data_IF_511993756971
#
_entry.id   IF_511993756971
#
_cell.length_a   1.000
_cell.length_b   1.000
_cell.length_c   1.000
_cell.angle_alpha   90.00
_cell.angle_beta   90.00
_cell.angle_gamma   90.00
#
_symmetry.space_group_name_H-M   'P 1'
#
loop_
_entity.id
_entity.type
_entity.pdbx_description
1 polymer ?
#
# COMPACT_ATOMS: atom_id res chain seq x y z
N UNK A 1 -13.46 -24.82 7.38
CA UNK A 1 -14.77 -24.19 8.06
C UNK A 1 -14.93 -24.53 9.65
N UNK A 2 -14.33 -22.92 9.55
CA UNK A 2 -13.73 -21.96 10.54
C UNK A 2 -14.63 -20.95 10.18
N UNK A 3 -15.19 -20.45 11.47
CA UNK A 3 -16.68 -19.59 11.37
C UNK A 3 -16.47 -18.32 11.26
N UNK A 4 -16.90 -17.94 10.36
CA UNK A 4 -17.18 -16.26 9.88
C UNK A 4 -18.50 -16.13 11.45
N UNK A 5 -17.57 -15.33 12.20
CA UNK A 5 -18.61 -14.54 13.40
C UNK A 5 -19.32 -13.77 12.56
N UNK A 6 -20.65 -13.50 11.76
CA UNK A 6 -21.49 -12.54 11.85
C UNK A 6 -21.00 -11.59 12.63
N UNK A 7 -20.22 -10.51 12.88
CA UNK A 7 -20.89 -9.44 13.36
C UNK A 7 -22.35 -8.91 12.87
N UNK A 8 -23.17 -9.53 13.12
CA UNK A 8 -24.28 -8.03 13.72
C UNK A 8 -24.03 -7.46 13.97
N UNK A 9 -24.50 -5.94 13.19
CA UNK A 9 -24.82 -5.41 13.51
C UNK A 9 -25.66 -5.04 14.73
N UNK A 10 -25.61 -5.21 15.95
CA UNK A 10 -26.51 -5.28 17.33
C UNK A 10 -27.09 -4.04 17.27
N UNK A 11 -28.71 -4.73 16.67
CA UNK A 11 -29.49 -3.53 16.96
C UNK A 11 -29.55 -2.60 18.62
N UNK A 12 -29.01 -1.49 17.92
CA UNK A 12 -28.91 -0.28 19.29
C UNK A 12 -30.63 -0.24 19.84
N UNK A 13 -30.78 -1.06 21.09
CA UNK A 13 -31.70 -0.83 22.20
C UNK A 13 -32.22 0.76 22.00
N UNK A 14 -33.19 1.03 21.35
CA UNK A 14 -34.42 2.18 21.24
C UNK A 14 -33.74 2.80 22.88
N UNK A 15 -33.12 4.21 22.80
CA UNK A 15 -33.03 4.85 24.02
C UNK A 15 -34.13 5.13 25.07
N UNK A 16 -33.47 4.79 25.99
CA UNK A 16 -34.84 4.57 27.27
C UNK A 16 -34.89 6.37 28.05
N UNK A 17 -35.78 6.46 29.12
CA UNK A 17 -36.02 7.16 29.96
C UNK A 17 -35.21 7.18 30.76
N UNK A 18 -34.92 8.48 31.79
CA UNK A 18 -34.12 8.56 32.45
C UNK A 18 -34.39 7.48 33.78
N UNK A 19 -36.00 7.56 33.98
CA UNK A 19 -36.21 7.09 34.94
C UNK A 19 -36.34 5.05 34.71
N UNK A 20 -36.20 4.85 33.23
CA UNK A 20 -36.15 3.31 32.83
C UNK A 20 -35.05 3.03 32.93
N UNK A 21 -33.67 3.81 32.45
CA UNK A 21 -32.48 3.32 33.06
C UNK A 21 -32.27 3.31 34.40
N UNK A 22 -32.70 4.12 35.67
CA UNK A 22 -32.37 3.97 36.54
C UNK A 22 -33.30 2.64 37.05
N UNK A 23 -34.36 2.38 36.74
CA UNK A 23 -34.46 1.24 37.01
C UNK A 23 -33.90 -0.09 37.24
N UNK A 24 -33.09 -0.01 36.07
CA UNK A 24 -32.03 -1.13 35.60
C UNK A 24 -31.01 -1.28 36.37
N UNK A 25 -30.73 -0.20 37.22
CA UNK A 25 -29.15 -0.23 37.06
C UNK A 25 -29.16 -0.52 39.06
N UNK A 26 -28.63 -1.71 39.61
CA UNK A 26 -28.30 -2.44 40.41
C UNK A 26 -27.80 -1.47 41.62
N UNK A 27 -28.59 -1.89 42.94
CA UNK A 27 -27.87 -0.84 43.66
C UNK A 27 -27.74 -1.51 45.07
N UNK A 28 -27.05 -0.64 46.18
CA UNK A 28 -26.44 -1.12 47.50
C UNK A 28 -27.19 -1.70 48.50
N UNK A 29 -26.50 -2.46 49.53
CA UNK A 29 -27.39 -2.45 50.62
C UNK A 29 -28.05 -1.96 51.51
N UNK A 30 -27.51 -0.27 50.87
CA UNK A 30 -27.82 1.01 51.73
C UNK A 30 -28.98 1.56 50.88
N UNK A 31 -29.66 0.63 49.50
CA UNK A 31 -30.72 1.17 48.45
C UNK A 31 -30.24 2.34 47.34
N UNK A 32 -28.92 2.92 47.73
CA UNK A 32 -28.31 3.87 46.82
C UNK A 32 -27.91 3.41 45.52
N UNK A 33 -27.48 4.08 44.16
CA UNK A 33 -27.14 3.19 42.86
C UNK A 33 -25.49 2.55 43.48
N UNK A 34 -25.29 1.20 42.82
CA UNK A 34 -23.94 1.03 43.20
C UNK A 34 -22.90 1.71 41.60
N UNK A 35 -21.77 1.81 41.92
CA UNK A 35 -20.89 2.49 41.57
C UNK A 35 -20.20 1.09 41.30
N UNK A 36 -20.74 0.51 39.87
CA UNK A 36 -19.98 -0.83 38.94
C UNK A 36 -19.89 -0.19 37.44
N UNK A 37 -18.91 -0.88 36.79
CA UNK A 37 -18.77 -0.78 35.57
C UNK A 37 -19.90 -1.11 35.06
N UNK A 38 -20.52 -2.23 35.34
CA UNK A 38 -22.15 -2.63 34.69
C UNK A 38 -23.30 -1.52 34.65
N UNK A 39 -23.04 -1.24 35.70
CA UNK A 39 -24.01 0.23 35.63
C UNK A 39 -23.50 1.24 35.07
N UNK A 40 -22.68 1.45 35.44
CA UNK A 40 -21.80 2.88 34.03
C UNK A 40 -22.01 2.12 32.85
N UNK A 41 -22.34 1.08 32.28
CA UNK A 41 -22.08 0.59 31.13
C UNK A 41 -24.23 0.61 30.46
N UNK A 42 -25.01 0.56 31.25
CA UNK A 42 -25.86 0.23 31.35
C UNK A 42 -26.50 1.99 30.67
N UNK A 43 -25.72 2.76 31.18
CA UNK A 43 -26.18 4.48 31.28
C UNK A 43 -25.85 4.56 29.50
N UNK A 44 -24.18 4.25 29.49
CA UNK A 44 -24.14 4.38 27.91
C UNK A 44 -24.72 3.25 26.80
N UNK A 45 -25.75 2.53 27.31
CA UNK A 45 -26.50 1.92 26.29
C UNK A 45 -27.64 2.06 26.25
N UNK A 46 -28.34 2.34 26.77
CA UNK A 46 -29.44 3.06 27.19
C UNK A 46 -30.07 4.24 27.42
N UNK A 47 -29.12 5.42 27.82
CA UNK A 47 -29.61 6.49 27.90
C UNK A 47 -29.86 7.09 26.77
N UNK A 48 -30.74 8.35 26.73
CA UNK A 48 -31.71 9.00 25.40
C UNK A 48 -30.24 9.96 25.11
N UNK A 49 -29.42 10.04 26.12
CA UNK A 49 -28.43 11.50 25.69
C UNK A 49 -26.94 10.32 25.05
N UNK A 50 -26.55 9.48 25.94
CA UNK A 50 -25.41 8.51 25.52
C UNK A 50 -25.42 7.82 25.03
N UNK A 51 -27.18 6.84 24.86
CA UNK A 51 -27.11 5.79 23.71
C UNK A 51 -26.63 5.79 22.34
N UNK A 52 -25.27 4.98 21.64
CA UNK A 52 -24.57 5.22 20.68
C UNK A 52 -24.00 6.53 20.23
N UNK A 53 -23.89 7.05 21.11
CA UNK A 53 -23.32 8.92 21.16
C UNK A 53 -21.83 8.67 21.06
N UNK A 54 -20.99 7.30 21.55
CA UNK A 54 -20.02 7.11 21.93
C UNK A 54 -19.07 5.93 20.78
N UNK A 55 -18.62 5.98 20.23
CA UNK A 55 -18.12 4.78 19.35
C UNK A 55 -16.27 4.56 18.74
N UNK A 56 -15.77 4.04 18.92
CA UNK A 56 -15.17 3.13 18.35
C UNK A 56 -14.14 3.34 16.79
N UNK A 57 -13.53 4.35 16.14
CA UNK A 57 -13.00 4.92 15.03
C UNK A 57 -11.92 3.61 14.89
N UNK A 58 -12.23 2.68 13.97
CA UNK A 58 -11.10 1.27 13.49
C UNK A 58 -10.06 1.70 12.45
N UNK A 59 -10.18 3.57 11.69
CA UNK A 59 -9.26 3.97 11.01
C UNK A 59 -8.27 4.68 12.20
N UNK A 60 -8.51 5.18 12.98
CA UNK A 60 -7.81 6.04 13.95
C UNK A 60 -7.63 5.63 14.88
N UNK A 61 -8.19 3.97 15.52
CA UNK A 61 -7.98 3.50 17.13
C UNK A 61 -8.30 4.46 18.10
N UNK A 62 -9.09 5.33 17.96
CA UNK A 62 -9.77 6.71 18.50
C UNK A 62 -11.11 6.04 19.17
N UNK A 63 -11.26 6.76 20.02
CA UNK A 63 -12.83 7.16 20.78
C UNK A 63 -13.11 8.13 20.06
N UNK A 64 -14.24 8.29 19.12
CA UNK A 64 -15.35 9.27 18.85
C UNK A 64 -16.49 9.55 19.64
N UNK A 65 -16.98 11.25 19.61
CA UNK A 65 -18.39 11.49 19.99
C UNK A 65 -19.18 12.18 18.14
N UNK A 66 -19.68 10.63 17.80
CA UNK A 66 -20.71 10.92 16.92
C UNK A 66 -21.70 11.24 17.26
N UNK A 67 -22.89 11.80 18.35
CA UNK A 67 -23.68 12.28 18.46
C UNK A 67 -23.67 13.78 19.88
N UNK A 68 -24.03 14.73 19.69
CA UNK A 68 -24.10 15.49 20.87
C UNK A 68 -24.76 15.03 21.75
N UNK A 69 -23.92 14.80 23.19
CA UNK A 69 -23.57 14.85 24.72
C UNK A 69 -24.44 15.91 25.40
N UNK A 70 -25.50 17.05 24.66
CA UNK A 70 -25.97 17.86 25.93
C UNK A 70 -25.01 18.90 26.06
N UNK A 71 -23.86 19.57 25.51
CA UNK A 71 -22.73 21.04 25.57
C UNK A 71 -22.50 21.07 24.65
N UNK A 72 -21.98 22.16 24.42
CA UNK A 72 -21.45 22.98 23.06
C UNK A 72 -19.80 22.43 22.78
N UNK A 73 -19.25 21.70 22.18
CA UNK A 73 -17.92 21.35 22.06
C UNK A 73 -17.66 21.72 20.84
N UNK A 74 -15.78 22.21 20.41
CA UNK A 74 -15.38 22.45 19.82
C UNK A 74 -15.54 21.42 18.37
N UNK A 75 -15.29 21.94 17.25
CA UNK A 75 -15.38 21.24 15.79
C UNK A 75 -14.57 20.35 16.30
N UNK A 76 -15.23 18.54 16.02
CA UNK A 76 -14.02 17.24 15.86
C UNK A 76 -15.23 16.51 16.47
N UNK A 77 -14.53 15.08 15.75
CA UNK A 77 -15.33 13.60 16.29
C UNK A 77 -14.81 13.61 17.27
N UNK A 78 -13.17 13.18 17.32
CA UNK A 78 -12.55 12.56 18.70
C UNK A 78 -12.80 12.92 20.15
N UNK A 79 -13.19 11.77 20.64
CA UNK A 79 -13.76 12.38 22.41
C UNK A 79 -11.98 12.98 22.94
N UNK A 80 -12.10 14.23 23.92
CA UNK A 80 -11.31 14.99 24.47
C UNK A 80 -11.62 14.60 26.13
N UNK A 81 -10.97 14.91 26.95
CA UNK A 81 -10.46 14.72 28.11
C UNK A 81 -12.09 16.06 28.84
N UNK A 82 -11.80 16.84 27.95
CA UNK A 82 -13.40 17.89 28.31
C UNK A 82 -14.79 16.81 28.44
N UNK A 83 -14.66 16.30 27.29
CA UNK A 83 -16.01 15.61 26.98
C UNK A 83 -16.25 14.17 28.20
N UNK A 84 -14.69 13.75 28.14
CA UNK A 84 -15.03 13.23 29.57
C UNK A 84 -15.56 13.63 31.18
N UNK A 85 -15.26 14.84 31.25
CA UNK A 85 -15.67 15.81 32.33
C UNK A 85 -17.16 16.09 32.40
N UNK A 86 -17.48 16.54 31.25
CA UNK A 86 -19.13 16.38 31.01
C UNK A 86 -19.82 15.32 31.36
N UNK A 87 -19.65 13.86 30.68
CA UNK A 87 -20.32 12.95 30.80
C UNK A 87 -20.24 12.51 32.09
N UNK A 88 -18.79 12.59 32.75
CA UNK A 88 -19.25 12.22 34.44
C UNK A 88 -20.15 13.39 35.04
N UNK A 89 -19.72 14.63 35.16
CA UNK A 89 -20.84 15.40 35.07
C UNK A 89 -22.64 14.79 35.43
N UNK A 90 -22.81 14.48 34.26
CA UNK A 90 -24.03 13.77 33.68
C UNK A 90 -24.22 12.58 33.91
N UNK A 91 -23.39 11.88 34.70
CA UNK A 91 -23.61 10.80 35.05
C UNK A 91 -23.74 10.82 36.73
N UNK A 92 -23.05 11.62 37.35
CA UNK A 92 -23.16 12.28 39.09
C UNK A 92 -24.93 12.60 39.10
N UNK A 93 -25.37 13.75 37.96
CA UNK A 93 -26.30 14.64 38.24
C UNK A 93 -27.37 13.83 38.13
N UNK A 94 -27.27 12.81 37.05
CA UNK A 94 -28.75 12.15 36.88
C UNK A 94 -28.58 10.68 37.64
N UNK A 95 -27.51 9.90 37.75
CA UNK A 95 -27.36 8.18 38.06
C UNK A 95 -26.71 8.54 39.38
N UNK A 96 -26.28 9.43 40.22
CA UNK A 96 -25.54 9.15 41.56
C UNK A 96 -23.89 8.19 41.04
N UNK A 97 -23.39 7.92 39.66
CA UNK A 97 -22.52 7.63 39.29
C UNK A 97 -20.84 8.10 39.43
N UNK A 98 -20.28 8.14 40.06
CA UNK A 98 -19.23 9.31 40.26
C UNK A 98 -17.84 8.59 40.34
N UNK A 99 -17.47 7.24 40.48
CA UNK A 99 -16.57 6.29 39.97
C UNK A 99 -15.91 6.39 38.78
N UNK A 100 -14.58 7.58 38.40
CA UNK A 100 -14.01 7.53 37.38
C UNK A 100 -13.46 6.70 36.68
N UNK A 101 -12.52 5.80 37.64
CA UNK A 101 -11.88 4.47 36.46
C UNK A 101 -12.88 3.61 35.94
N UNK A 102 -14.01 3.44 36.72
CA UNK A 102 -15.74 2.81 36.22
C UNK A 102 -15.85 3.51 35.45
N UNK A 103 -15.96 4.83 34.97
CA UNK A 103 -16.98 5.47 33.89
C UNK A 103 -16.32 5.50 33.07
N UNK A 104 -14.78 5.31 32.58
CA UNK A 104 -13.76 5.01 31.68
C UNK A 104 -13.75 4.22 30.99
N UNK A 105 -13.77 3.10 32.03
CA UNK A 105 -14.17 1.61 31.08
C UNK A 105 -15.34 1.36 31.01
N UNK A 106 -16.23 1.84 31.20
CA UNK A 106 -17.92 2.03 30.86
C UNK A 106 -17.74 2.82 29.20
N UNK A 107 -17.19 3.75 29.51
CA UNK A 107 -17.28 4.12 28.09
C UNK A 107 -16.07 3.28 27.23
N UNK A 108 -15.08 2.92 27.13
CA UNK A 108 -14.24 2.38 26.50
C UNK A 108 -15.41 0.78 25.76
N UNK A 109 -15.78 0.70 26.74
CA UNK A 109 -16.43 -0.89 26.25
C UNK A 109 -17.91 -0.65 25.58
N UNK A 110 -18.39 0.48 25.73
CA UNK A 110 -19.51 1.29 24.59
C UNK A 110 -19.14 1.59 23.22
N UNK A 111 -18.17 2.95 23.64
CA UNK A 111 -17.28 3.03 22.14
C UNK A 111 -16.73 1.44 21.29
N UNK A 112 -16.36 0.56 21.90
CA UNK A 112 -15.99 -1.03 21.26
C UNK A 112 -17.25 -1.50 20.62
N UNK A 113 -18.45 -1.53 21.48
CA UNK A 113 -19.72 -2.41 21.28
C UNK A 113 -20.39 -1.52 19.80
N UNK A 114 -20.12 0.21 19.48
CA UNK A 114 -20.51 0.65 18.33
C UNK A 114 -19.64 1.22 17.30
N UNK A 115 -17.94 0.35 17.43
CA UNK A 115 -17.66 0.14 16.82
C UNK A 115 -17.55 0.31 15.23
N UNK A 116 -16.76 1.62 14.33
CA UNK A 116 -17.30 1.70 12.78
C UNK A 116 -15.56 2.06 12.51
N UNK A 117 -16.17 1.93 10.88
CA UNK A 117 -14.93 2.19 9.95
C UNK A 117 -15.51 3.36 8.59
N UNK A 118 -15.23 4.66 8.94
CA UNK A 118 -15.29 5.68 8.48
C UNK A 118 -15.17 5.43 6.91
N UNK A 119 -14.20 4.93 6.40
CA UNK A 119 -14.06 4.91 5.09
C UNK A 119 -15.00 3.73 4.46
N UNK A 120 -15.26 2.04 5.21
CA UNK A 120 -15.54 0.94 4.86
C UNK A 120 -17.74 1.89 4.65
N UNK A 121 -18.08 2.62 5.87
CA UNK A 121 -19.25 3.10 5.80
C UNK A 121 -19.41 4.11 4.58
N UNK A 122 -18.45 5.04 4.05
CA UNK A 122 -18.50 5.56 3.04
C UNK A 122 -18.57 5.04 1.66
N UNK A 123 -17.90 3.97 1.64
CA UNK A 123 -17.92 3.20 0.29
C UNK A 123 -18.90 2.22 0.41
N UNK A 124 -19.74 1.77 1.28
CA UNK A 124 -20.86 1.06 1.81
C UNK A 124 -22.35 1.54 1.18
N UNK A 125 -22.05 3.01 1.32
CA UNK A 125 -23.08 4.18 0.95
C UNK A 125 -23.16 4.56 -0.38
N UNK A 126 -21.76 3.99 -0.99
CA UNK A 126 -22.24 4.59 -2.58
C UNK A 126 -22.67 3.86 -3.44
N UNK A 127 -23.73 4.03 -4.70
CA UNK A 127 -24.08 3.59 -5.62
C UNK A 127 -23.37 3.73 -6.63
N UNK A 128 -23.40 3.33 -7.83
CA UNK A 128 -22.84 3.33 -9.19
C UNK A 128 -23.97 3.65 -9.95
N UNK A 129 -23.85 4.87 -10.56
CA UNK A 129 -24.56 5.34 -11.67
C UNK A 129 -24.83 4.39 -13.55
N UNK A 130 -24.08 3.44 -13.39
CA UNK A 130 -23.46 2.62 -14.40
C UNK A 130 -22.77 3.26 -15.61
N UNK A 131 -21.71 4.33 -14.93
CA UNK A 131 -20.80 5.00 -16.64
C UNK A 131 -19.35 4.90 -15.73
N UNK A 132 -18.94 3.89 -16.95
CA UNK A 132 -17.36 3.62 -16.86
C UNK A 132 -16.50 5.19 -16.20
N UNK A 133 -16.17 5.23 -15.19
CA UNK A 133 -15.00 6.16 -15.26
C UNK A 133 -13.85 6.15 -14.76
N UNK A 134 -13.40 4.89 -14.35
CA UNK A 134 -11.95 4.11 -13.97
C UNK A 134 -10.89 4.07 -14.90
N UNK A 135 -11.39 3.61 -16.46
CA UNK A 135 -10.55 3.87 -17.48
C UNK A 135 -10.72 5.31 -17.94
N UNK A 136 -11.01 6.31 -17.39
CA UNK A 136 -10.65 8.14 -18.13
C UNK A 136 -10.45 8.63 -17.07
N UNK A 137 -10.66 8.28 -15.95
CA UNK A 137 -10.32 8.92 -14.61
C UNK A 137 -8.73 9.77 -14.95
N UNK A 138 -7.78 9.51 -15.09
CA UNK A 138 -6.54 9.69 -15.11
C UNK A 138 -6.18 10.67 -16.32
N UNK A 139 -7.11 10.22 -17.47
CA UNK A 139 -7.22 11.20 -18.49
C UNK A 139 -7.62 12.14 -18.58
N UNK A 140 -9.09 12.34 -17.80
CA UNK A 140 -10.02 13.82 -17.31
C UNK A 140 -9.22 14.18 -16.49
N UNK A 141 -9.07 14.12 -15.54
CA UNK A 141 -7.68 15.02 -14.47
C UNK A 141 -5.87 15.18 -14.56
N UNK A 142 -5.88 14.52 -15.49
CA UNK A 142 -4.31 14.48 -15.50
C UNK A 142 -3.91 14.22 -16.79
N UNK A 143 -4.38 14.21 -18.23
CA UNK A 143 -4.32 14.11 -19.33
C UNK A 143 -3.06 12.68 -19.37
N UNK A 144 -3.52 11.75 -18.90
CA UNK A 144 -2.67 10.63 -18.87
C UNK A 144 -3.29 9.62 -20.38
N UNK A 145 -2.37 9.05 -20.82
CA UNK A 145 -3.30 7.92 -22.09
C UNK A 145 -4.32 7.45 -21.53
N UNK A 146 -5.09 6.86 -22.47
CA UNK A 146 -6.55 6.43 -22.17
C UNK A 146 -6.52 4.89 -22.44
N UNK A 147 -5.57 4.24 -21.69
CA UNK A 147 -4.37 3.07 -22.76
C UNK A 147 -5.23 1.73 -21.45
N UNK A 148 -5.11 0.47 -21.87
CA UNK A 148 -5.25 -0.81 -21.14
C UNK A 148 -4.28 -0.46 -19.59
N UNK A 149 -3.47 -0.21 -19.52
CA UNK A 149 -2.29 -0.31 -19.13
C UNK A 149 -3.25 0.90 -17.55
N UNK A 150 -3.15 1.61 -18.39
CA UNK A 150 -3.17 3.62 -17.08
C UNK A 150 -5.05 2.77 -16.23
N UNK A 151 -5.81 2.00 -17.13
CA UNK A 151 -6.96 1.62 -16.37
C UNK A 151 -6.55 0.66 -15.54
N UNK A 152 -6.02 -0.66 -16.06
CA UNK A 152 -5.59 -1.39 -14.82
C UNK A 152 -4.70 -0.92 -13.78
N UNK A 153 -3.99 -0.24 -14.07
CA UNK A 153 -2.90 0.73 -13.14
C UNK A 153 -3.99 1.32 -11.96
N UNK A 154 -4.70 2.09 -12.06
CA UNK A 154 -6.11 3.11 -11.28
C UNK A 154 -7.07 2.04 -10.77
N UNK A 155 -7.14 1.20 -11.53
CA UNK A 155 -8.35 0.05 -11.16
C UNK A 155 -7.65 -1.04 -10.22
N UNK A 156 -6.36 -1.43 -10.20
CA UNK A 156 -5.89 -2.23 -9.19
C UNK A 156 -5.33 -1.67 -7.68
N UNK A 157 -4.97 0.12 -7.97
CA UNK A 157 -4.99 0.70 -6.64
C UNK A 157 -6.14 0.76 -6.51
N UNK A 158 -7.44 0.62 -6.63
CA UNK A 158 -8.16 1.12 -5.98
C UNK A 158 -8.86 0.08 -5.45
N UNK A 159 -8.65 -1.37 -6.13
CA UNK A 159 -9.33 -2.73 -5.45
C UNK A 159 -8.02 -2.97 -4.36
N UNK A 160 -7.17 -2.48 -4.55
CA UNK A 160 -6.22 -2.73 -2.97
C UNK A 160 -6.63 -1.64 -2.45
N UNK A 161 -6.88 -0.62 -2.47
CA UNK A 161 -7.43 0.18 -1.24
C UNK A 161 -8.53 0.16 -0.65
N UNK A 162 -9.83 -0.62 -1.61
CA UNK A 162 -10.81 -0.90 -0.76
C UNK A 162 -10.46 -1.99 -0.22
N UNK A 163 -9.73 -3.73 -0.41
CA UNK A 163 -9.42 -5.02 0.40
C UNK A 163 -8.89 -4.49 1.46
N UNK A 164 -7.33 -3.26 1.39
CA UNK A 164 -6.96 -3.13 3.02
C UNK A 164 -8.12 -2.27 3.56
N UNK A 165 -8.70 -1.30 3.31
CA UNK A 165 -9.78 -1.29 4.27
C UNK A 165 -11.01 -2.20 4.94
N UNK A 166 -11.24 -2.98 4.13
CA UNK A 166 -12.12 -4.28 4.32
C UNK A 166 -11.31 -5.55 5.38
N UNK A 167 -10.21 -5.58 4.77
CA UNK A 167 -9.41 -6.21 5.26
C UNK A 167 -7.83 -6.30 5.81
N UNK A 168 -7.99 -5.51 6.86
CA UNK A 168 -6.53 -4.96 7.30
C UNK A 168 -5.41 -6.15 7.94
N UNK A 169 -4.16 -5.25 6.87
CA UNK A 169 -3.48 -6.34 6.88
C UNK A 169 -3.21 -7.69 5.41
N UNK A 170 -3.94 -7.28 4.81
CA UNK A 170 -3.92 -8.18 3.68
C UNK A 170 -2.51 -7.74 2.90
N UNK A 171 -2.05 -8.79 2.05
CA UNK A 171 -1.06 -8.05 1.22
C UNK A 171 -1.27 -7.89 0.03
N UNK A 172 -0.68 -5.79 -0.35
CA UNK A 172 -0.94 -5.34 -0.96
C UNK A 172 0.36 -4.30 -0.98
N UNK A 173 1.05 -4.72 -2.13
CA UNK A 173 2.19 -3.60 -1.84
C UNK A 173 3.09 -3.54 -3.15
N UNK A 174 1.58 -2.71 -3.64
CA UNK A 174 2.24 -1.94 -5.12
C UNK A 174 1.36 -0.51 -4.87
N UNK A 175 2.00 0.29 -5.29
CA UNK A 175 1.85 1.92 -5.15
C UNK A 175 2.18 2.75 -6.85
N UNK A 176 0.64 3.33 -7.14
CA UNK A 176 0.38 4.27 -8.51
C UNK A 176 1.67 5.23 -8.19
N UNK A 177 2.41 5.65 -9.34
CA UNK A 177 3.29 6.52 -9.51
C UNK A 177 3.02 7.54 -10.18
N UNK A 178 2.43 9.10 -10.18
CA UNK A 178 1.97 9.72 -11.38
C UNK A 178 3.58 10.70 -11.27
N UNK A 179 3.50 10.70 -13.13
CA UNK A 179 5.12 11.68 -13.40
C UNK A 179 4.51 12.52 -14.42
N UNK A 180 5.00 13.33 -14.18
CA UNK A 180 4.73 14.67 -14.85
C UNK A 180 5.17 15.99 -14.35
N UNK A 181 5.08 17.16 -15.14
CA UNK A 181 5.35 18.45 -14.54
C UNK A 181 4.60 19.01 -13.36
N UNK A 182 5.35 20.06 -12.64
CA UNK A 182 4.99 20.62 -11.48
C UNK A 182 3.51 21.36 -11.77
N UNK A 183 2.67 21.67 -10.90
CA UNK A 183 1.58 21.58 -11.33
C UNK A 183 0.45 21.05 -11.82
N UNK A 184 0.55 20.21 -12.06
CA UNK A 184 -0.21 19.02 -13.15
C UNK A 184 -1.56 18.45 -11.92
N UNK A 185 -1.29 19.17 -10.70
CA UNK A 185 -3.00 18.19 -9.99
C UNK A 185 -2.55 17.21 -9.66
N UNK A 186 -1.24 16.45 -9.36
CA UNK A 186 -1.57 15.08 -8.77
C UNK A 186 -0.98 14.51 -7.14
N UNK A 187 -0.74 15.61 -6.22
CA UNK A 187 -0.90 15.51 -5.16
C UNK A 187 -2.46 15.71 -4.46
N UNK A 188 -3.02 16.25 -5.74
CA UNK A 188 -4.30 16.97 -5.16
C UNK A 188 -5.06 16.03 -5.56
N UNK A 189 -4.88 14.99 -6.82
CA UNK A 189 -5.88 13.72 -7.06
C UNK A 189 -5.44 12.85 -5.73
N UNK A 190 -4.64 12.75 -5.29
CA UNK A 190 -4.53 11.68 -4.41
C UNK A 190 -5.50 11.97 -3.25
N UNK A 191 -5.43 13.23 -2.84
CA UNK A 191 -5.61 14.09 -1.70
C UNK A 191 -7.68 13.78 -1.88
N UNK A 192 -8.14 14.34 -3.00
CA UNK A 192 -9.46 13.98 -3.41
C UNK A 192 -9.92 12.52 -3.30
N UNK A 193 -9.14 12.18 -3.94
CA UNK A 193 -9.31 10.42 -4.04
C UNK A 193 -9.37 9.78 -3.04
N UNK A 194 -8.88 10.30 -1.41
CA UNK A 194 -9.15 9.86 -0.44
C UNK A 194 -10.84 10.01 -0.03
N UNK A 195 -11.28 10.60 -0.71
CA UNK A 195 -12.72 10.86 -0.32
C UNK A 195 -13.25 12.31 0.46
N UNK A 196 -12.54 11.79 1.70
CA UNK A 196 -11.99 13.23 2.94
C UNK A 196 -10.27 13.19 3.09
N UNK A 197 -10.47 14.77 3.17
CA UNK A 197 -8.95 15.27 3.03
C UNK A 197 -8.28 14.68 4.62
N UNK A 198 -9.35 14.69 5.78
CA UNK A 198 -8.62 13.47 7.01
C UNK A 198 -8.37 12.62 6.58
N UNK A 199 -8.34 11.74 5.84
CA UNK A 199 -7.92 10.22 5.02
C UNK A 199 -7.01 10.37 4.39
N UNK A 200 -6.41 11.58 4.13
CA UNK A 200 -5.06 11.74 2.98
C UNK A 200 -4.14 12.01 4.07
N UNK A 201 -2.66 11.88 3.57
CA UNK A 201 -1.44 12.46 4.02
C UNK A 201 -0.28 12.37 2.86
N UNK A 202 0.39 12.98 3.26
CA UNK A 202 1.69 13.46 2.37
C UNK A 202 2.67 13.79 3.30
N UNK A 203 2.85 13.71 4.66
CA UNK A 203 3.73 13.57 5.68
C UNK A 203 4.96 12.58 6.01
N UNK A 204 4.99 11.82 4.85
CA UNK A 204 6.07 10.36 4.96
C UNK A 204 7.00 10.65 4.43
N UNK A 205 7.98 11.36 5.73
CA UNK A 205 9.21 11.44 4.49
C UNK A 205 10.48 10.83 4.96
N UNK A 206 9.94 9.80 6.37
CA UNK A 206 10.91 8.94 6.52
C UNK A 206 10.44 7.46 6.99
N UNK A 207 11.27 6.66 6.21
CA UNK A 207 10.46 5.22 6.57
C UNK A 207 10.77 4.51 7.79
N UNK A 208 11.66 5.32 8.51
CA UNK A 208 13.10 4.61 9.44
C UNK A 208 12.55 5.13 11.14
N UNK A 209 11.36 5.98 11.08
CA UNK A 209 11.07 6.75 12.15
C UNK A 209 10.06 5.87 12.93
N UNK A 210 11.11 5.83 14.21
CA UNK A 210 9.63 5.00 15.46
C UNK A 210 8.35 5.11 15.39
N UNK A 211 7.82 6.54 14.82
CA UNK A 211 6.51 7.07 15.04
C UNK A 211 6.27 7.10 13.56
N UNK A 212 6.42 5.95 12.65
CA UNK A 212 6.11 6.03 11.03
C UNK A 212 4.51 5.50 11.06
N UNK A 213 4.19 4.44 12.66
CA UNK A 213 2.75 4.40 12.70
C UNK A 213 1.83 5.76 12.47
N UNK A 214 2.08 6.44 13.75
CA UNK A 214 1.31 7.89 14.01
C UNK A 214 1.03 8.73 13.08
N UNK A 215 1.72 8.72 11.56
CA UNK A 215 1.69 9.29 9.95
C UNK A 215 0.74 8.33 9.64
N UNK A 216 0.70 6.93 9.97
CA UNK A 216 -0.02 5.90 8.81
C UNK A 216 -1.62 5.78 9.27
N UNK A 217 -1.77 6.24 11.01
CA UNK A 217 -3.16 5.90 11.51
C UNK A 217 -3.83 7.26 11.15
N UNK A 218 -5.06 6.58 10.99
CA UNK A 218 -6.20 7.66 10.12
C UNK A 218 -6.51 7.95 9.24
N UNK A 219 -4.92 7.51 8.23
CA UNK A 219 -5.43 7.71 6.58
C UNK A 219 -4.93 6.88 6.02
N UNK A 220 -5.99 6.28 4.55
CA UNK A 220 -6.58 5.56 3.95
C UNK A 220 -5.20 5.77 2.43
N UNK A 221 -5.31 6.63 2.10
CA UNK A 221 -4.33 6.86 0.82
C UNK A 221 -2.89 8.11 1.28
N UNK A 222 -2.16 7.29 1.55
CA UNK A 222 -0.89 8.24 1.75
C UNK A 222 0.32 8.12 0.48
N UNK A 223 0.31 9.45 0.60
CA UNK A 223 1.38 10.40 -0.59
C UNK A 223 2.79 10.40 -0.52
N UNK A 224 3.42 9.51 -1.50
CA UNK A 224 5.40 9.75 -0.96
C UNK A 224 5.50 10.04 -2.05
N UNK A 225 5.81 11.84 -1.69
CA UNK A 225 6.24 12.96 -2.89
C UNK A 225 7.57 12.99 -2.99
N UNK A 226 7.90 12.99 -4.16
CA UNK A 226 9.85 12.64 -4.16
C UNK A 226 10.38 12.22 -3.97
N UNK A 227 10.18 10.74 -2.84
CA UNK A 227 10.87 10.16 -2.27
C UNK A 227 11.93 9.42 -2.91
N UNK A 228 11.23 8.96 -3.95
CA UNK A 228 11.95 7.79 -4.63
C UNK A 228 12.99 8.38 -6.12
N UNK A 229 12.52 9.81 -5.91
CA UNK A 229 13.86 10.20 -6.79
C UNK A 229 14.97 10.51 -6.50
N UNK A 230 15.06 10.65 -5.17
CA UNK A 230 16.53 11.09 -4.79
C UNK A 230 17.20 9.43 -3.62
N UNK A 231 16.57 8.41 -3.96
CA UNK A 231 16.41 7.46 -3.28
C UNK A 231 17.71 6.65 -4.39
N UNK A 232 19.05 6.12 -2.76
CA UNK A 232 19.84 5.51 -3.34
C UNK A 232 19.54 3.96 -3.23
N UNK A 233 20.47 2.67 -3.45
CA UNK A 233 19.97 1.43 -3.63
C UNK A 233 19.48 1.41 -2.35
N UNK A 234 19.84 1.69 -0.86
CA UNK A 234 19.61 1.27 0.08
C UNK A 234 18.35 1.70 0.29
N UNK A 235 18.00 2.76 0.03
CA UNK A 235 16.54 3.63 0.39
C UNK A 235 15.44 3.12 -0.40
N UNK A 236 15.83 2.37 -1.42
CA UNK A 236 14.97 1.83 -2.43
C UNK A 236 14.51 0.34 -1.72
N UNK A 237 15.59 -0.07 -1.40
CA UNK A 237 15.32 -1.49 -0.94
C UNK A 237 14.24 -1.59 0.95
N UNK A 238 14.84 -0.37 1.30
CA UNK A 238 13.77 0.11 2.33
C UNK A 238 12.05 0.85 2.03
N UNK A 239 12.08 1.71 1.02
CA UNK A 239 10.90 1.60 -0.07
C UNK A 239 10.05 0.18 -0.22
N UNK A 240 10.91 -0.61 -0.42
CA UNK A 240 10.38 -2.33 -1.39
C UNK A 240 9.71 -2.82 0.12
N UNK A 241 10.90 -2.94 1.19
CA UNK A 241 10.24 -3.73 2.24
C UNK A 241 9.07 -3.13 3.02
N UNK A 242 9.12 -1.56 3.00
CA UNK A 242 7.78 -0.90 3.73
C UNK A 242 6.61 -1.07 2.83
N UNK A 243 6.53 -1.06 1.73
CA UNK A 243 5.19 -1.07 1.05
C UNK A 243 4.94 -2.85 1.18
N UNK A 244 5.68 -3.38 1.50
CA UNK A 244 5.78 -5.24 1.70
C UNK A 244 4.97 -5.05 2.88
N UNK A 245 5.05 -4.40 3.99
CA UNK A 245 4.64 -5.10 5.19
C UNK A 245 2.45 -4.94 5.14
N UNK A 246 2.77 -6.12 6.04
CA UNK A 246 0.87 -6.18 6.46
C UNK A 246 0.66 -5.74 7.78
N UNK A 247 1.60 -5.55 8.75
CA UNK A 247 1.82 -4.36 9.81
C UNK A 247 2.69 -3.96 10.23
N UNK A 248 2.45 -3.30 11.15
CA UNK A 248 3.18 -2.03 12.27
C UNK A 248 3.11 -2.96 13.72
N UNK A 249 4.34 -3.18 14.29
CA UNK A 249 4.24 -3.18 15.83
C UNK A 249 4.53 -2.19 16.15
N UNK A 250 3.58 -1.26 16.62
CA UNK A 250 3.53 -0.42 17.95
C UNK A 250 3.19 -0.13 18.97
N UNK A 251 4.07 0.61 19.71
CA UNK A 251 3.66 0.62 21.19
C UNK A 251 3.16 2.17 21.40
N UNK A 252 1.66 2.39 21.74
CA UNK A 252 1.17 3.58 22.13
C UNK A 252 2.20 4.22 23.56
N UNK A 253 2.21 5.14 23.18
CA UNK A 253 2.24 5.46 25.31
C UNK A 253 1.72 5.26 26.32
N UNK A 254 1.83 4.90 27.23
CA UNK A 254 0.90 4.58 28.27
C UNK A 254 0.67 3.05 28.16
N UNK A 255 0.67 2.54 27.09
CA UNK A 255 0.39 1.02 26.72
C UNK A 255 1.41 -0.19 27.42
N UNK A 256 1.16 -0.86 28.43
CA UNK A 256 2.10 -1.88 28.96
C UNK A 256 2.77 -3.08 27.72
N UNK A 257 2.09 -3.25 26.26
CA UNK A 257 2.88 -4.34 25.41
C UNK A 257 2.49 -3.40 24.03
N UNK A 258 3.70 -3.24 22.97
CA UNK A 258 3.24 -3.30 21.81
C UNK A 258 2.45 -3.87 20.92
N UNK A 259 1.27 -3.23 20.54
CA UNK A 259 0.44 -4.30 19.48
C UNK A 259 0.92 -4.36 17.73
N UNK A 260 -0.01 -5.64 17.21
CA UNK A 260 0.56 -5.61 15.82
C UNK A 260 -0.88 -4.75 15.63
N UNK A 261 -0.55 -3.79 14.48
CA UNK A 261 -1.40 -2.88 14.28
C UNK A 261 -1.49 -3.18 12.66
N UNK A 262 -2.36 -3.86 12.11
CA UNK A 262 -2.71 -4.27 10.55
C UNK A 262 -3.26 -3.20 9.74
N UNK A 263 -1.86 -3.47 8.38
CA UNK A 263 -1.96 -1.68 8.10
C UNK A 263 -3.23 -1.89 6.87
N UNK A 264 -3.82 -0.39 6.95
CA UNK A 264 -5.39 -0.24 6.22
C UNK A 264 -5.26 0.76 4.98
N UNK A 265 -4.01 1.73 5.11
CA UNK A 265 -3.78 2.42 4.20
C UNK A 265 -2.89 1.84 2.75
N UNK A 266 -3.06 2.71 1.76
CA UNK A 266 -2.41 2.36 0.50
C UNK A 266 -1.42 3.58 -0.41
N UNK A 267 -0.51 3.14 -0.79
CA UNK A 267 0.31 4.35 -1.11
C UNK A 267 0.26 4.85 -2.62
N UNK A 268 0.13 6.55 -2.64
CA UNK A 268 -0.01 6.62 -3.99
C UNK A 268 2.20 7.55 -4.59
N UNK A 269 2.37 7.24 -5.39
CA UNK A 269 3.98 8.02 -5.04
C UNK A 269 3.67 9.26 -6.61
N UNK A 270 4.06 10.39 -6.20
CA UNK A 270 4.41 11.44 -7.25
C UNK A 270 5.41 11.95 -7.26
N UNK A 271 6.15 12.00 -8.56
CA UNK A 271 7.33 12.71 -8.91
C UNK A 271 7.11 13.40 -10.51
N UNK A 272 8.02 14.39 -10.54
CA UNK A 272 8.21 15.85 -11.74
C UNK A 272 9.56 15.09 -12.45
N UNK A 273 10.43 14.06 -12.17
CA UNK A 273 11.43 13.61 -12.85
C UNK A 273 10.87 12.51 -13.69
N UNK A 274 11.23 11.93 -14.33
CA UNK A 274 11.11 10.95 -15.52
C UNK A 274 11.80 10.00 -15.11
N UNK A 275 13.02 10.08 -14.72
CA UNK A 275 13.88 8.82 -14.46
C UNK A 275 13.49 8.48 -12.73
N UNK A 276 12.69 8.82 -12.42
CA UNK A 276 12.32 8.95 -11.16
C UNK A 276 12.67 6.89 -10.33
N UNK A 277 12.35 6.18 -11.28
CA UNK A 277 12.53 4.99 -10.82
C UNK A 277 13.80 4.86 -10.45
N UNK A 278 13.89 4.21 -9.37
CA UNK A 278 16.02 3.33 -9.27
C UNK A 278 15.90 2.67 -10.07
N UNK A 279 17.43 2.74 -10.31
CA UNK A 279 18.55 1.64 -11.25
C UNK A 279 18.38 0.30 -10.72
N UNK A 280 17.00 -0.58 -10.47
CA UNK A 280 16.97 -1.44 -9.75
C UNK A 280 17.04 -2.37 -10.84
N UNK A 281 17.64 -3.85 -11.14
CA UNK A 281 17.98 -4.46 -12.47
C UNK A 281 17.24 -5.61 -11.97
N UNK A 282 16.67 -5.92 -10.91
CA UNK A 282 16.02 -6.97 -10.01
C UNK A 282 14.36 -6.71 -10.13
N UNK A 283 14.24 -5.42 -10.72
CA UNK A 283 12.66 -5.21 -10.76
C UNK A 283 12.31 -4.03 -10.04
N UNK A 284 11.27 -3.19 -10.70
CA UNK A 284 9.86 -2.40 -9.96
C UNK A 284 8.89 -2.66 -9.40
N UNK A 285 8.74 -3.63 -9.86
CA UNK A 285 7.12 -4.33 -9.87
C UNK A 285 6.08 -4.10 -8.93
N UNK A 286 6.74 -3.14 -7.83
CA UNK A 286 5.53 -2.07 -6.90
C UNK A 286 5.03 -1.10 -7.27
N UNK A 287 6.11 -0.76 -8.08
CA UNK A 287 5.93 0.62 -8.67
C UNK A 287 4.88 0.67 -9.86
N UNK A 288 4.12 1.46 -10.24
CA UNK A 288 2.97 1.96 -11.56
C UNK A 288 3.44 3.05 -12.03
N UNK A 289 4.58 3.45 -12.40
CA UNK A 289 4.14 4.64 -13.28
C UNK A 289 3.26 4.93 -14.15
N UNK A 290 2.64 6.24 -14.41
CA UNK A 290 1.81 6.49 -15.12
C UNK A 290 2.08 8.27 -15.59
N UNK A 291 2.18 8.09 -16.65
CA UNK A 291 2.61 9.79 -17.20
C UNK A 291 1.47 10.79 -17.56
N UNK A 292 1.36 11.85 -16.68
CA UNK A 292 0.56 12.76 -17.03
C UNK A 292 1.03 14.17 -17.83
N UNK A 293 0.23 14.66 -18.39
CA UNK A 293 0.34 15.42 -19.39
C UNK A 293 -0.75 16.79 -19.36
N UNK A 294 -0.40 17.55 -18.48
CA UNK A 294 -1.64 18.46 -18.22
C UNK A 294 -2.90 19.26 -19.04
N UNK A 295 -1.88 19.25 -20.55
CA UNK A 295 -2.23 19.68 -21.69
C UNK A 295 -3.16 18.86 -22.15
N UNK A 296 -3.21 17.52 -22.01
CA UNK A 296 -4.10 16.58 -22.12
C UNK A 296 -5.40 16.74 -21.63
N UNK A 297 -5.33 17.63 -20.36
CA UNK A 297 -6.20 16.99 -18.92
C UNK A 297 -7.88 17.62 -19.95
N UNK A 298 -8.90 17.02 -19.81
CA UNK A 298 -10.69 17.90 -20.17
C UNK A 298 -10.51 19.04 -19.29
N UNK A 299 -10.15 18.98 -17.80
CA UNK A 299 -10.58 19.74 -17.02
C UNK A 299 -9.35 19.46 -15.37
N UNK A 300 -8.97 20.95 -15.36
CA UNK A 300 -8.41 21.01 -13.97
C UNK A 300 -8.74 20.66 -12.71
N UNK A 301 -8.16 19.34 -11.82
CA UNK A 301 -8.65 19.07 -10.73
C UNK A 301 -9.33 20.07 -9.52
N UNK A 302 -9.07 20.94 -9.49
CA UNK A 302 -9.12 22.16 -9.04
C UNK A 302 -10.15 23.30 -9.55
N UNK A 303 -10.46 23.26 -10.72
CA UNK A 303 -11.04 24.30 -11.23
C UNK A 303 -12.75 23.75 -10.86
N UNK A 304 -13.52 22.82 -10.33
CA UNK A 304 -14.69 22.83 -9.43
C UNK A 304 -14.49 21.39 -8.67
N UNK A 305 -13.91 21.59 -7.82
CA UNK A 305 -13.57 20.76 -6.66
C UNK A 305 -14.97 19.75 -6.10
N UNK A 306 -15.80 20.57 -6.67
CA UNK A 306 -17.37 19.59 -6.08
C UNK A 306 -17.52 18.87 -7.23
N UNK A 307 -17.86 19.34 -7.96
CA UNK A 307 -17.52 18.39 -9.22
C UNK A 307 -16.48 17.11 -9.28
N UNK A 308 -15.17 17.59 -9.31
CA UNK A 308 -14.24 16.21 -8.96
C UNK A 308 -14.53 15.14 -8.26
N UNK A 309 -15.02 15.60 -6.61
CA UNK A 309 -15.53 14.84 -5.44
C UNK A 309 -16.54 14.10 -6.04
N UNK A 310 -17.19 15.02 -6.83
CA UNK A 310 -18.78 14.00 -7.28
C UNK A 310 -18.26 12.91 -8.51
N UNK A 311 -17.87 13.19 -9.25
CA UNK A 311 -16.54 11.87 -10.63
C UNK A 311 -16.13 11.15 -9.38
N UNK A 312 -14.64 11.28 -8.68
CA UNK A 312 -14.29 10.40 -7.96
C UNK A 312 -15.12 9.61 -6.96
N UNK A 313 -16.28 10.51 -6.14
CA UNK A 313 -17.72 9.34 -5.62
C UNK A 313 -17.45 8.41 -6.39
N UNK A 314 -18.24 8.79 -7.59
CA UNK A 314 -18.74 7.61 -9.04
C UNK A 314 -17.44 6.52 -9.40
N UNK A 315 -16.25 6.93 -9.54
CA UNK A 315 -15.28 6.10 -9.50
C UNK A 315 -14.77 5.18 -8.88
N UNK A 316 -15.08 5.21 -7.11
CA UNK A 316 -15.34 4.49 -5.96
C UNK A 316 -16.38 3.50 -6.08
N UNK A 317 -17.95 4.31 -6.43
CA UNK A 317 -18.53 3.38 -6.72
C UNK A 317 -18.76 2.90 -7.99
N UNK A 318 -18.00 2.64 -8.83
CA UNK A 318 -17.50 1.57 -9.71
C UNK A 318 -16.75 0.64 -8.95
N UNK A 319 -15.59 1.29 -8.69
CA UNK A 319 -15.00 0.10 -7.78
C UNK A 319 -15.37 -0.59 -6.94
N UNK A 320 -16.28 -0.20 -6.23
CA UNK A 320 -17.29 -1.11 -5.20
C UNK A 320 -18.02 -2.32 -6.11
N UNK A 321 -18.55 -1.72 -7.32
CA UNK A 321 -18.97 -2.52 -7.44
C UNK A 321 -18.56 -3.84 -8.31
N UNK A 322 -17.00 -3.66 -9.03
CA UNK A 322 -16.27 -4.64 -9.34
C UNK A 322 -15.88 -5.40 -8.39
N UNK A 323 -15.36 -4.79 -7.06
CA UNK A 323 -15.16 -5.49 -5.38
C UNK A 323 -16.43 -6.50 -5.00
N UNK A 324 -17.45 -6.01 -5.16
CA UNK A 324 -18.92 -6.90 -4.87
C UNK A 324 -19.03 -7.67 -5.45
N UNK A 325 -18.35 -7.58 -7.08
CA UNK A 325 -19.38 -9.01 -7.58
C UNK A 325 -17.78 -10.16 -8.03
N UNK A 326 -16.99 -9.99 -7.22
CA UNK A 326 -16.19 -11.11 -7.42
C UNK A 326 -14.72 -11.20 -8.06
N UNK A 327 -14.05 -12.13 -8.06
CA UNK A 327 -13.40 -12.65 -9.33
C UNK A 327 -12.39 -11.75 -9.90
N UNK A 328 -11.98 -10.98 -9.27
CA UNK A 328 -10.40 -9.79 -9.47
C UNK A 328 -9.79 -10.34 -8.66
N UNK A 329 -8.48 -9.72 -8.94
CA UNK A 329 -6.87 -10.51 -8.04
C UNK A 329 -6.15 -9.18 -8.26
N UNK A 330 -5.53 -9.08 -7.27
CA UNK A 330 -4.54 -7.77 -6.31
C UNK A 330 -3.80 -8.20 -7.43
N UNK A 331 -3.68 -8.34 -8.24
CA UNK A 331 -1.93 -8.77 -9.50
C UNK A 331 -2.33 -8.62 -10.80
N UNK A 332 -1.81 -8.33 -12.04
CA UNK A 332 -1.53 -8.18 -13.17
C UNK A 332 -1.97 -9.65 -13.99
N UNK A 333 -2.01 -9.58 -14.75
CA UNK A 333 -2.12 -10.83 -15.46
C UNK A 333 -0.40 -10.76 -15.90
N UNK A 334 0.13 -11.78 -16.63
CA UNK A 334 1.31 -12.16 -17.25
C UNK A 334 1.59 -11.25 -17.78
N UNK A 335 1.25 -11.05 -19.10
CA UNK A 335 1.22 -10.00 -20.25
C UNK A 335 0.97 -8.60 -19.86
N UNK A 336 0.79 -8.61 -18.90
CA UNK A 336 0.51 -7.07 -18.23
C UNK A 336 1.79 -6.77 -17.59
N UNK A 337 2.30 -7.70 -16.68
CA UNK A 337 3.67 -7.87 -15.77
C UNK A 337 4.94 -7.61 -17.12
N UNK A 338 5.03 -8.29 -18.18
CA UNK A 338 5.55 -8.07 -18.90
C UNK A 338 5.86 -7.00 -19.70
N UNK A 339 4.80 -6.09 -19.70
CA UNK A 339 4.63 -4.78 -20.41
C UNK A 339 5.10 -3.56 -19.49
N UNK A 340 4.37 -3.86 -18.33
CA UNK A 340 5.08 -3.08 -17.00
C UNK A 340 6.66 -3.06 -16.93
N UNK A 341 7.21 -4.16 -16.82
CA UNK A 341 8.57 -4.63 -17.19
C UNK A 341 9.51 -3.18 -18.36
N UNK A 342 8.90 -3.77 -19.46
CA UNK A 342 9.06 -2.95 -20.14
C UNK A 342 9.27 -1.26 -20.48
N UNK A 343 7.95 -0.81 -19.84
CA UNK A 343 7.08 0.70 -19.73
C UNK A 343 8.10 1.27 -18.60
N UNK A 344 8.35 0.30 -17.15
CA UNK A 344 9.16 0.99 -16.26
C UNK A 344 10.71 1.46 -16.50
N UNK A 345 10.93 0.88 -17.60
CA UNK A 345 12.58 1.17 -18.39
C UNK A 345 12.64 2.78 -19.15
N UNK A 346 11.23 2.88 -19.56
CA UNK A 346 11.59 4.52 -19.32
C UNK A 346 11.33 5.35 -18.79
N UNK A 347 11.40 4.92 -17.38
CA UNK A 347 11.43 6.11 -15.89
C UNK A 347 12.56 5.69 -15.16
N UNK A 348 13.53 5.22 -15.88
CA UNK A 348 14.43 4.15 -15.21
C UNK A 348 16.06 5.97 -15.49
N UNK A 349 16.31 5.83 -14.75
CA UNK A 349 17.98 6.68 -15.40
C UNK A 349 18.74 5.57 -16.19
N UNK A 350 19.32 6.44 -17.00
CA UNK A 350 20.22 5.38 -18.04
C UNK A 350 21.05 4.75 -17.55
N UNK A 351 21.45 3.76 -17.64
CA UNK A 351 22.79 2.55 -17.01
C UNK A 351 23.86 3.08 -18.16
N UNK A 352 24.70 4.35 -17.50
CA UNK A 352 25.70 4.47 -18.80
C UNK A 352 26.93 3.41 -18.34
N UNK A 353 26.78 3.05 -17.21
CA UNK A 353 27.95 1.37 -16.79
C UNK A 353 27.25 0.17 -17.91
N UNK A 354 26.21 0.08 -18.05
CA UNK A 354 25.91 -0.56 -18.86
C UNK A 354 25.91 -0.15 -20.49
N UNK A 355 26.03 0.95 -21.05
CA UNK A 355 26.43 1.39 -21.80
C UNK A 355 27.69 1.37 -22.53
N UNK A 356 28.82 1.82 -21.69
CA UNK A 356 29.88 1.60 -21.44
C UNK A 356 30.46 0.06 -21.92
N UNK A 357 30.03 -1.00 -20.95
CA UNK A 357 30.03 -2.74 -20.93
C UNK A 357 29.94 -2.88 -22.49
N UNK A 358 28.50 -2.79 -22.56
CA UNK A 358 27.76 -2.83 -23.93
C UNK A 358 29.25 -2.60 -25.44
N UNK A 359 29.17 -1.55 -25.75
CA UNK A 359 30.26 -0.44 -26.17
C UNK A 359 31.72 -1.54 -26.41
N UNK A 360 32.02 -1.71 -25.50
CA UNK A 360 33.10 -2.18 -24.76
C UNK A 360 33.19 -3.84 -25.97
N UNK A 361 32.04 -4.54 -25.40
CA UNK A 361 32.10 -6.45 -25.75
C UNK A 361 31.68 -6.23 -27.34
N UNK A 362 30.75 -4.90 -27.70
CA UNK A 362 30.94 -4.72 -29.00
C UNK A 362 32.00 -4.30 -30.16
N UNK A 363 32.87 -3.70 -29.55
CA UNK A 363 34.20 -3.82 -30.07
C UNK A 363 35.46 -4.97 -29.80
N UNK A 364 34.74 -5.78 -28.48
CA UNK A 364 36.14 -6.92 -28.20
C UNK A 364 36.33 -8.14 -28.83
N UNK A 365 37.04 -8.18 -29.45
CA UNK A 365 37.55 -9.32 -30.18
C UNK A 365 37.68 -10.74 -29.23
N UNK A 366 37.54 -10.64 -28.48
CA UNK A 366 37.59 -11.97 -27.27
C UNK A 366 36.25 -12.74 -27.47
N UNK A 367 36.23 -14.43 -26.88
CA UNK A 367 34.86 -14.84 -27.32
C UNK A 367 34.87 -15.06 -25.69
N UNK A 368 35.80 -14.52 -24.68
CA UNK A 368 35.40 -14.66 -23.48
C UNK A 368 35.87 -13.56 -22.57
N UNK A 369 34.81 -12.92 -21.39
CA UNK A 369 34.79 -12.34 -20.30
C UNK A 369 35.13 -12.15 -19.13
N UNK A 370 35.78 -11.83 -18.35
CA UNK A 370 35.17 -11.89 -17.00
C UNK A 370 35.02 -10.57 -16.17
N UNK A 371 34.16 -10.63 -15.17
CA UNK A 371 34.10 -8.65 -14.40
C UNK A 371 35.16 -8.15 -14.06
N UNK A 372 36.30 -8.61 -13.66
CA UNK A 372 37.51 -8.06 -13.33
C UNK A 372 37.96 -7.38 -14.34
N UNK A 373 37.63 -8.12 -15.87
CA UNK A 373 38.26 -7.01 -16.83
C UNK A 373 37.44 -5.83 -17.45
N UNK A 374 35.92 -6.12 -17.52
CA UNK A 374 34.99 -5.10 -17.34
C UNK A 374 35.08 -4.21 -16.15
N UNK A 375 35.17 -4.46 -15.44
CA UNK A 375 35.62 -3.14 -14.67
C UNK A 375 36.91 -2.25 -15.09
N UNK A 376 38.26 -2.82 -15.59
CA UNK A 376 39.27 -2.72 -15.37
C UNK A 376 39.70 -2.20 -17.30
N UNK A 377 38.67 -1.94 -18.01
CA UNK A 377 39.03 -2.18 -19.11
C UNK A 377 37.35 -1.25 -19.87
N UNK A 378 36.35 -1.96 -19.62
CA UNK A 378 35.39 -1.05 -20.37
C UNK A 378 34.68 -0.39 -19.44
N UNK A 379 34.86 -0.23 -17.93
CA UNK A 379 34.83 1.39 -16.93
C UNK A 379 36.12 1.61 -16.39
N UNK A 380 36.72 1.39 -17.40
CA UNK A 380 38.55 2.77 -17.72
C UNK A 380 39.23 2.49 -15.77
N UNK A 381 38.55 1.50 -15.41
CA UNK A 381 39.15 1.28 -13.85
C UNK A 381 40.78 0.97 -13.88
N UNK A 382 41.72 1.15 -14.96
CA UNK A 382 42.95 0.79 -15.45
C UNK A 382 43.83 -0.08 -13.83
N UNK A 383 44.27 0.55 -13.03
CA UNK A 383 45.15 0.88 -12.22
C UNK A 383 43.87 0.42 -10.47
N UNK A 384 42.66 0.15 -10.44
CA UNK A 384 42.05 -0.08 -9.36
C UNK A 384 41.73 -1.51 -8.82
N UNK A 385 41.73 -2.14 -8.06
CA UNK A 385 41.18 -3.05 -7.91
C UNK A 385 39.79 -2.74 -7.45
N UNK A 386 38.41 -3.74 -7.71
CA UNK A 386 37.49 -3.48 -7.56
C UNK A 386 36.84 -4.06 -6.55
N UNK A 387 36.09 -3.59 -5.67
CA UNK A 387 35.43 -3.54 -4.76
C UNK A 387 34.21 -4.84 -4.58
N UNK A 388 33.77 -5.64 -3.98
CA UNK A 388 32.75 -6.64 -4.09
C UNK A 388 31.33 -6.63 -5.08
N UNK A 389 30.65 -4.80 -4.10
CA UNK A 389 29.71 -4.62 -4.69
C UNK A 389 30.07 -4.26 -6.44
N UNK A 390 31.08 -3.60 -6.91
CA UNK A 390 31.04 -3.40 -8.60
C UNK A 390 31.32 -4.44 -9.13
N UNK A 391 31.69 -5.71 -8.70
CA UNK A 391 32.18 -6.98 -9.10
C UNK A 391 30.24 -7.54 -9.24
N UNK A 392 29.70 -7.42 -8.06
CA UNK A 392 27.91 -7.87 -8.11
C UNK A 392 27.45 -6.99 -9.19
N UNK A 393 27.54 -5.60 -8.91
CA UNK A 393 27.09 -4.81 -10.24
C UNK A 393 27.49 -5.35 -11.85
N UNK A 394 28.53 -5.37 -11.68
CA UNK A 394 28.75 -5.75 -13.40
C UNK A 394 28.26 -6.77 -13.54
N UNK A 395 28.46 -8.21 -12.56
CA UNK A 395 27.82 -9.35 -13.05
C UNK A 395 25.96 -9.29 -13.59
N UNK A 396 25.71 -8.25 -12.63
CA UNK A 396 23.81 -7.89 -12.78
C UNK A 396 24.07 -7.39 -14.21
N UNK A 397 25.09 -6.46 -14.53
CA UNK A 397 24.81 -5.85 -16.10
C UNK A 397 24.72 -7.13 -16.94
N UNK A 398 25.96 -7.39 -16.76
CA UNK A 398 25.99 -8.58 -17.83
C UNK A 398 24.90 -9.79 -18.07
N UNK A 399 24.09 -10.32 -17.20
CA UNK A 399 23.21 -10.69 -16.62
C UNK A 399 21.88 -10.85 -17.21
N UNK A 400 21.49 -9.20 -17.42
CA UNK A 400 20.42 -8.85 -17.55
C UNK A 400 19.85 -7.72 -18.70
N UNK A 401 21.07 -6.96 -18.78
CA UNK A 401 21.52 -5.73 -19.81
C UNK A 401 21.82 -6.64 -21.02
N UNK A 402 23.08 -6.73 -21.04
CA UNK A 402 23.71 -7.51 -22.14
C UNK A 402 22.93 -8.37 -22.84
N UNK A 403 22.94 -8.49 -24.25
CA UNK A 403 22.66 -9.73 -25.03
C UNK A 403 23.55 -10.32 -25.92
N UNK A 404 23.82 -11.29 -26.26
CA UNK A 404 24.82 -12.44 -26.99
C UNK A 404 25.83 -12.64 -26.49
N UNK A 405 25.63 -12.81 -24.74
CA UNK A 405 26.90 -13.20 -23.76
C UNK A 405 25.99 -14.20 -23.12
N UNK A 406 26.24 -15.49 -22.52
CA UNK A 406 26.01 -16.71 -21.82
C UNK A 406 26.91 -16.72 -20.80
N UNK A 407 26.27 -16.60 -19.23
CA UNK A 407 27.23 -16.83 -17.80
C UNK A 407 27.91 -18.45 -18.51
N UNK A 408 29.07 -18.55 -17.50
CA UNK A 408 29.63 -20.17 -17.43
C UNK A 408 29.89 -19.97 -15.94
N UNK A 409 29.72 -21.21 -15.07
CA UNK A 409 29.83 -21.52 -13.57
C UNK A 409 31.13 -21.87 -13.48
N UNK A 410 32.03 -22.48 -14.52
CA UNK A 410 33.00 -22.85 -14.04
C UNK A 410 33.98 -22.19 -14.12
N UNK A 411 35.36 -21.84 -13.23
CA UNK A 411 36.19 -20.88 -13.29
C UNK A 411 37.23 -21.17 -14.01
N UNK A 412 37.52 -20.10 -15.32
CA UNK A 412 38.44 -19.99 -16.49
C UNK A 412 39.62 -19.58 -16.03
N UNK A 413 40.90 -19.51 -16.68
CA UNK A 413 41.92 -18.70 -16.76
C UNK A 413 41.63 -17.28 -17.95
N UNK A 414 41.76 -15.95 -16.85
CA UNK A 414 41.78 -14.93 -18.31
C UNK A 414 43.15 -14.55 -17.89
N UNK A 415 43.82 -14.01 -19.17
CA UNK A 415 45.72 -13.94 -18.97
C UNK A 415 45.49 -12.36 -18.00
N UNK A 416 46.27 -11.73 -17.46
CA UNK A 416 46.13 -10.46 -16.38
C UNK A 416 45.59 -10.91 -15.12
N UNK A 417 44.13 -11.34 -15.27
CA UNK A 417 42.99 -11.36 -14.58
C UNK A 417 42.68 -12.58 -13.70
N UNK A 418 43.61 -13.67 -13.62
CA UNK A 418 43.71 -14.66 -12.73
C UNK A 418 42.66 -15.95 -13.60
N UNK A 419 42.36 -16.30 -12.56
CA UNK A 419 40.88 -18.02 -12.66
C UNK A 419 39.73 -17.63 -12.03
N UNK A 420 38.98 -17.15 -12.53
CA UNK A 420 37.54 -16.78 -12.45
C UNK A 420 36.35 -16.85 -13.23
N UNK A 421 35.27 -16.82 -12.70
CA UNK A 421 33.61 -16.82 -13.45
C UNK A 421 33.42 -15.79 -14.67
N UNK A 422 32.80 -15.83 -15.34
CA UNK A 422 32.67 -15.12 -16.87
C UNK A 422 31.77 -15.12 -17.43
N UNK A 423 31.75 -14.69 -18.89
CA UNK A 423 30.91 -14.37 -19.78
C UNK A 423 31.22 -15.15 -21.22
N UNK A 424 30.74 -16.07 -21.55
CA UNK A 424 31.20 -16.18 -23.25
C UNK A 424 30.82 -15.18 -24.40
N UNK A 425 30.58 -15.58 -25.20
CA UNK A 425 30.09 -14.82 -26.35
C UNK A 425 29.25 -15.99 -27.15
N UNK A 426 27.84 -15.56 -27.06
CA UNK A 426 26.43 -16.89 -28.07
C UNK A 426 27.25 -16.17 -29.31
N UNK A 427 27.67 -17.89 -30.09
CA UNK A 427 28.23 -18.26 -31.24
C UNK A 427 26.81 -18.48 -31.76
N UNK A 428 26.69 -17.85 -32.73
CA UNK A 428 25.58 -17.62 -34.10
C UNK A 428 25.72 -19.64 -34.55
N UNK A 429 24.62 -19.86 -34.31
CA UNK A 429 24.61 -21.32 -34.67
C UNK A 429 24.80 -21.19 -36.63
N UNK A 430 25.96 -21.44 -37.24
CA UNK A 430 25.98 -21.36 -38.59
C UNK A 430 25.80 -23.01 -38.69
N UNK A 431 24.65 -23.48 -39.56
CA UNK A 431 24.49 -24.47 -40.51
C UNK A 431 25.04 -25.80 -39.62
N UNK A 432 23.96 -27.09 -39.68
CA UNK A 432 23.96 -28.44 -39.35
C UNK A 432 24.87 -29.17 -38.63
N UNK A 433 24.75 -29.74 -38.01
CA UNK A 433 25.30 -30.73 -37.75
C UNK A 433 24.59 -31.75 -36.00
N UNK A 434 23.99 -32.39 -36.52
CA UNK A 434 23.40 -33.69 -34.80
C UNK A 434 25.01 -33.92 -34.34
N UNK A 435 24.83 -33.31 -32.79
CA UNK A 435 25.66 -33.96 -31.93
C UNK A 435 24.71 -33.97 -30.70
N UNK A 436 24.44 -35.72 -31.05
CA UNK A 436 23.76 -36.45 -29.71
C UNK A 436 24.41 -35.65 -28.20
N UNK A 437 23.36 -35.21 -27.61
CA UNK A 437 23.74 -34.98 -26.38
C UNK A 437 24.09 -36.48 -25.43
N UNK A 438 24.94 -36.52 -25.17
CA UNK A 438 25.47 -37.55 -24.31
C UNK A 438 24.30 -37.78 -23.10
N UNK A 439 23.69 -38.82 -23.14
CA UNK A 439 23.01 -39.24 -21.98
C UNK A 439 23.72 -39.75 -20.91
N UNK A 440 24.13 -38.90 -19.56
CA UNK A 440 24.64 -39.41 -18.34
C UNK A 440 24.66 -40.91 -18.35
N UNK A 441 25.56 -41.62 -17.78
CA UNK A 441 25.44 -43.40 -18.00
C UNK A 441 24.04 -43.63 -16.36
N UNK A 442 23.49 -44.21 -16.66
CA UNK A 442 22.48 -44.75 -16.05
C UNK A 442 21.18 -44.05 -16.07
N UNK A 443 20.44 -43.68 -17.22
CA UNK A 443 19.47 -43.12 -17.62
C UNK A 443 18.96 -44.10 -18.79
N UNK A 444 17.87 -45.10 -18.79
CA UNK A 444 17.48 -45.70 -20.20
C UNK A 444 16.25 -44.55 -20.51
N UNK A 445 15.79 -44.01 -21.69
CA UNK A 445 15.17 -43.48 -22.25
C UNK A 445 14.08 -43.90 -22.54
N UNK A 446 12.89 -43.83 -22.00
CA UNK A 446 11.71 -44.47 -21.95
C UNK A 446 10.64 -43.83 -23.25
N UNK A 447 10.61 -44.76 -24.39
CA UNK A 447 9.95 -44.34 -25.27
C UNK A 447 9.25 -44.89 -25.77
N UNK A 448 7.71 -44.60 -25.63
CA UNK A 448 6.76 -45.15 -25.41
C UNK A 448 5.67 -44.07 -25.25
N UNK A 449 4.81 -43.28 -25.79
CA UNK A 449 3.41 -43.10 -25.09
C UNK A 449 2.68 -43.85 -25.24
N UNK A 450 1.97 -44.78 -24.07
CA UNK A 450 1.20 -45.37 -24.10
C UNK A 450 -0.21 -44.88 -23.55
N UNK A 451 -0.88 -44.50 -24.80
CA UNK A 451 -2.54 -43.81 -24.55
C UNK A 451 -3.47 -44.89 -23.64
N UNK A 452 -4.01 -43.80 -22.38
CA UNK A 452 -4.29 -44.53 -21.23
C UNK A 452 -6.36 -44.57 -21.85
N UNK A 453 -6.72 -44.94 -22.53
CA UNK A 453 -8.08 -45.06 -22.89
C UNK A 453 -9.17 -44.38 -21.30
N UNK A 454 -9.81 -43.07 -21.60
CA UNK A 454 -10.89 -42.60 -21.37
C UNK A 454 -10.73 -42.02 -20.00
#
# INVERSE_FOLDING_TARGET
MRQQLKIQAGSIAPPMSIEEVKAMLDTTEKGGVRNSIKNCLTVFQHDPLLSGAIAYNLLTDRTDIVKPIGYDRSPGTSMTDTDMKYIRLYLEENYDLTSEKKIIDAADLAAHQNSYHPVRDYLNSLAWDGTERIRYCLHHFLGAEADEYTFQALRLFLLGAIHRAFRPGCKFEVMLCLVGGQGAGKSTFFRLLAGKDEWFSDDLRKLDDENVYRKLQGHWIIEMSEMIATANAKSIEEIKSFLSRQKEVYKIPYETHPADRLRQCVFGGTSNAMDFLPLDRSGNRRFLPVLVCPEQAEVHILEDEAASRAYLQQVWAEAMTIYRAGGWKLTFSPEMVRYLKEHQKDFMPEDTRAGMIQAFLDSYTGDTVCSKQLYKEALNHAFDEPKQWEIREINEIMNQCVTGWTYFSNPRSFAGYGRQKGWERERAATGSGNSAAKIPDGFVEITEQIEMPF
#
